data_IF_781827424382
#
_entry.id   IF_781827424382
#
_cell.length_a   1.000
_cell.length_b   1.000
_cell.length_c   1.000
_cell.angle_alpha   90.00
_cell.angle_beta   90.00
_cell.angle_gamma   90.00
#
_symmetry.space_group_name_H-M   'P 1'
#
loop_
_entity.id
_entity.type
_entity.pdbx_description
1 polymer ?
#
# COMPACT_ATOMS: atom_id res chain seq x y z
N UNK A 1 6.38 5.49 -26.53
CA UNK A 1 5.73 4.36 -25.74
C UNK A 1 4.71 3.61 -26.06
N UNK A 2 5.27 2.23 -26.81
CA UNK A 2 4.00 1.65 -27.18
C UNK A 2 3.73 1.35 -26.26
N UNK A 3 1.74 1.09 -25.63
CA UNK A 3 0.71 0.92 -24.83
C UNK A 3 0.65 -0.70 -24.93
N UNK A 4 1.71 -1.75 -24.88
CA UNK A 4 1.34 -2.76 -24.03
C UNK A 4 0.92 -2.68 -22.85
N UNK A 5 -0.46 -3.49 -23.21
CA UNK A 5 -1.27 -3.18 -21.99
C UNK A 5 -0.63 -4.38 -20.94
N UNK A 6 -0.67 -3.90 -19.72
CA UNK A 6 0.09 -5.14 -18.35
C UNK A 6 -0.25 -6.38 -18.75
N UNK A 7 0.59 -7.21 -18.47
CA UNK A 7 0.44 -8.50 -18.40
C UNK A 7 -0.87 -8.71 -16.95
N UNK A 8 -1.70 -9.98 -17.36
CA UNK A 8 -2.80 -9.97 -16.46
C UNK A 8 -1.89 -10.33 -14.71
N UNK A 9 -0.47 -10.96 -14.76
CA UNK A 9 0.18 -10.95 -13.27
C UNK A 9 1.10 -9.29 -13.33
N UNK A 10 1.15 -8.47 -13.85
CA UNK A 10 1.60 -6.73 -13.70
C UNK A 10 0.03 -6.24 -12.88
N UNK A 11 -0.95 -6.48 -13.73
CA UNK A 11 -2.32 -6.30 -13.50
C UNK A 11 -2.61 -6.65 -11.82
N UNK A 12 -2.67 -7.49 -11.41
CA UNK A 12 -2.74 -8.22 -10.09
C UNK A 12 -1.81 -7.94 -9.19
N UNK A 13 -0.58 -7.16 -9.49
CA UNK A 13 0.68 -6.90 -8.66
C UNK A 13 -0.21 -5.68 -8.20
N UNK A 14 0.05 -4.92 -9.40
CA UNK A 14 -0.85 -3.39 -9.39
C UNK A 14 -2.33 -2.90 -8.41
N UNK A 15 -3.12 -3.83 -8.58
CA UNK A 15 -4.04 -4.39 -8.06
C UNK A 15 -3.58 -4.27 -6.29
N UNK A 16 -2.86 -5.25 -6.29
CA UNK A 16 -2.59 -6.01 -4.92
C UNK A 16 -1.66 -4.25 -3.84
N UNK A 17 -1.03 -3.90 -4.82
CA UNK A 17 -0.34 -2.47 -4.12
C UNK A 17 -1.51 -1.47 -3.68
N UNK A 18 -2.13 -1.20 -5.03
CA UNK A 18 -3.37 -0.07 -4.54
C UNK A 18 -4.37 -0.56 -3.50
N UNK A 19 -4.79 -1.68 -3.59
CA UNK A 19 -5.56 -1.58 -2.18
C UNK A 19 -5.26 -1.56 -1.15
N UNK A 20 -4.08 -1.87 -0.18
CA UNK A 20 -3.62 -1.01 1.20
C UNK A 20 -3.59 0.10 0.76
N UNK A 21 -3.35 1.34 -0.29
CA UNK A 21 -3.35 2.53 -0.61
C UNK A 21 -4.66 3.07 -0.16
N UNK A 22 -5.37 2.64 -0.73
CA UNK A 22 -6.98 3.03 -0.93
C UNK A 22 -7.53 2.88 0.72
N UNK A 23 -7.21 1.73 1.62
CA UNK A 23 -7.55 1.27 2.48
C UNK A 23 -6.53 2.42 3.80
N UNK A 24 -5.56 2.71 3.60
CA UNK A 24 -4.79 3.85 4.17
C UNK A 24 -5.37 5.36 4.03
N UNK A 25 -5.88 5.68 2.95
CA UNK A 25 -6.99 6.90 2.64
C UNK A 25 -7.89 6.40 3.60
N UNK A 26 -8.65 5.70 3.47
CA UNK A 26 -10.24 5.50 4.07
C UNK A 26 -9.71 5.58 5.67
N UNK A 27 -9.16 5.15 6.18
CA UNK A 27 -8.18 4.70 7.54
C UNK A 27 -8.23 6.50 7.70
N UNK A 28 -6.96 7.24 7.20
CA UNK A 28 -6.90 8.93 7.21
C UNK A 28 -8.13 9.80 7.38
N UNK A 29 -9.16 9.32 5.98
CA UNK A 29 -10.67 10.03 6.38
C UNK A 29 -11.27 9.87 7.94
N UNK A 30 -11.14 8.66 8.32
CA UNK A 30 -11.91 7.70 9.53
C UNK A 30 -10.56 8.64 10.77
N UNK A 31 -9.53 8.38 11.18
CA UNK A 31 -8.71 9.21 11.78
C UNK A 31 -9.24 10.74 11.89
N UNK A 32 -9.26 11.31 10.61
CA UNK A 32 -9.27 13.26 10.82
C UNK A 32 -10.77 13.13 11.64
N UNK A 33 -11.83 12.47 11.25
CA UNK A 33 -13.57 12.27 12.30
C UNK A 33 -13.06 12.16 14.19
N UNK A 34 -12.32 11.19 13.88
CA UNK A 34 -12.60 10.37 15.44
C UNK A 34 -10.93 10.92 16.30
N UNK A 35 -10.42 11.76 15.83
CA UNK A 35 -9.19 12.42 15.94
C UNK A 35 -8.09 11.39 16.68
N UNK A 36 -8.29 10.21 16.34
CA UNK A 36 -7.32 8.81 16.85
C UNK A 36 -6.46 8.56 15.87
N UNK A 37 -5.58 8.34 16.60
CA UNK A 37 -4.19 7.76 15.63
C UNK A 37 -3.73 8.10 13.97
N UNK A 38 -3.98 10.10 14.51
CA UNK A 38 -3.53 10.90 13.30
C UNK A 38 -2.43 10.69 12.76
N UNK A 39 -1.28 10.34 13.48
CA UNK A 39 0.04 10.73 12.90
C UNK A 39 0.31 9.34 12.47
N UNK A 40 -0.04 7.94 12.94
CA UNK A 40 -0.26 6.66 11.88
C UNK A 40 -0.79 7.01 10.60
N UNK A 41 -2.03 7.51 10.74
CA UNK A 41 -2.99 7.89 9.53
C UNK A 41 -2.64 8.59 8.48
N UNK A 42 -1.71 9.36 8.65
CA UNK A 42 -0.72 10.38 7.95
C UNK A 42 0.23 9.66 7.48
N UNK A 43 1.09 9.39 8.38
CA UNK A 43 2.09 8.77 7.70
C UNK A 43 2.36 7.58 7.06
N UNK A 44 1.29 6.63 6.84
CA UNK A 44 1.27 5.44 6.59
C UNK A 44 1.00 5.16 4.76
N UNK A 45 0.07 6.29 4.43
CA UNK A 45 0.13 6.56 3.06
C UNK A 45 1.29 7.36 2.22
N UNK A 46 1.98 8.32 3.21
CA UNK A 46 3.03 9.09 3.02
C UNK A 46 4.56 7.85 2.51
N UNK A 47 4.22 6.76 3.12
CA UNK A 47 5.27 5.64 3.58
C UNK A 47 5.24 4.94 2.67
N UNK A 48 3.63 4.22 2.34
CA UNK A 48 3.43 3.77 0.76
C UNK A 48 3.60 4.15 -0.37
N UNK A 49 3.75 5.54 -0.37
CA UNK A 49 4.16 5.98 -1.90
C UNK A 49 5.48 5.94 -1.89
N UNK A 50 6.04 6.58 -1.02
CA UNK A 50 7.81 6.70 -1.26
C UNK A 50 8.35 5.26 -0.98
N UNK A 51 7.80 4.19 -0.47
CA UNK A 51 7.99 2.70 -0.60
C UNK A 51 7.95 1.92 -2.04
N UNK A 52 6.74 2.47 -2.47
CA UNK A 52 6.62 2.08 -4.05
C UNK A 52 7.32 2.91 -4.81
N UNK A 53 7.45 4.05 -4.92
CA UNK A 53 7.99 5.18 -5.75
C UNK A 53 9.23 4.56 -5.78
N UNK A 54 10.05 4.43 -5.09
CA UNK A 54 11.29 4.07 -4.55
C UNK A 54 11.39 2.22 -4.89
N UNK A 55 10.75 1.33 -4.70
CA UNK A 55 11.13 0.11 -5.69
C UNK A 55 11.01 0.26 -6.72
N UNK A 56 9.63 0.95 -7.65
CA UNK A 56 9.28 0.98 -8.99
C UNK A 56 10.59 1.90 -9.58
N UNK A 57 11.04 2.34 -8.86
CA UNK A 57 12.37 3.16 -9.46
C UNK A 57 13.40 2.19 -9.95
N UNK A 58 13.98 1.72 -8.45
CA UNK A 58 14.69 0.50 -8.48
C UNK A 58 14.40 -0.35 -9.61
N UNK A 59 13.59 -1.03 -9.54
CA UNK A 59 12.83 -2.27 -10.38
C UNK A 59 12.86 -1.55 -11.85
N UNK A 60 13.52 -0.71 -12.38
CA UNK A 60 13.54 0.32 -13.60
C UNK A 60 11.28 0.20 -14.12
N UNK A 61 10.84 -0.15 -13.30
CA UNK A 61 9.11 0.26 -13.59
C UNK A 61 8.97 -1.05 -13.84
N UNK A 62 9.70 -1.98 -13.81
CA UNK A 62 8.95 -3.82 -13.43
C UNK A 62 7.98 -3.92 -12.65
N UNK A 63 6.43 -3.81 -12.48
CA UNK A 63 6.02 -3.89 -11.71
C UNK A 63 6.08 -5.67 -10.78
N UNK A 64 6.07 -7.02 -11.83
CA UNK A 64 6.40 -8.44 -10.74
C UNK A 64 7.72 -8.34 -10.72
N UNK A 65 8.55 -7.06 -10.01
CA UNK A 65 9.75 -7.17 -9.45
C UNK A 65 9.90 -7.61 -8.43
N UNK A 66 10.78 -8.41 -7.61
CA UNK A 66 10.88 -9.10 -6.44
C UNK A 66 11.03 -7.65 -5.20
N UNK A 67 11.58 -6.45 -5.51
CA UNK A 67 11.45 -5.16 -4.92
C UNK A 67 10.15 -4.81 -4.68
N UNK A 68 9.29 -4.39 -5.70
CA UNK A 68 7.77 -3.77 -5.68
C UNK A 68 7.11 -4.82 -4.96
N UNK A 69 6.83 -6.17 -5.39
CA UNK A 69 6.47 -7.37 -4.27
C UNK A 69 6.95 -7.36 -3.21
N UNK A 70 7.96 -7.15 -2.36
CA UNK A 70 7.81 -7.22 -0.97
C UNK A 70 7.49 -5.87 -0.47
N UNK A 71 7.38 -4.49 -1.14
CA UNK A 71 6.77 -3.28 -0.53
C UNK A 71 4.88 -3.62 -0.69
N UNK A 72 4.57 -4.59 -1.69
CA UNK A 72 3.04 -4.95 -1.34
C UNK A 72 2.88 -5.84 -0.44
N UNK A 73 3.78 -6.92 0.03
CA UNK A 73 3.71 -7.70 1.12
C UNK A 73 3.86 -7.42 2.35
N UNK A 74 4.56 -6.45 2.49
CA UNK A 74 5.25 -5.33 3.96
C UNK A 74 3.55 -4.77 4.29
N UNK A 75 3.13 -3.80 2.56
CA UNK A 75 1.68 -3.05 3.21
C UNK A 75 0.64 -4.05 3.56
N UNK A 76 0.78 -5.05 2.89
CA UNK A 76 -0.17 -6.24 3.72
C UNK A 76 -0.55 -6.98 4.80
N UNK A 77 1.16 -7.09 5.47
CA UNK A 77 1.05 -7.50 6.26
C UNK A 77 1.06 -6.52 7.68
N UNK A 78 1.66 -5.27 7.07
CA UNK A 78 0.74 -4.15 8.41
C UNK A 78 -0.44 -3.88 8.39
N UNK A 79 -1.14 -3.96 7.55
CA UNK A 79 -2.56 -4.17 7.47
C UNK A 79 -3.30 -5.29 8.12
N UNK A 80 -2.54 -6.13 7.81
CA UNK A 80 -3.20 -7.53 8.92
C UNK A 80 -3.07 -7.47 10.18
N UNK A 81 -2.01 -6.95 10.56
CA UNK A 81 -1.81 -6.49 11.65
C UNK A 81 -2.67 -5.70 12.58
N UNK A 82 -2.23 -4.37 11.93
CA UNK A 82 -3.54 -3.13 12.31
C UNK A 82 -4.95 -4.17 12.50
N UNK A 83 -5.25 -4.42 11.57
CA UNK A 83 -6.89 -5.41 11.86
C UNK A 83 -6.93 -5.83 13.12
N UNK A 84 -5.99 -7.24 13.10
CA UNK A 84 -5.92 -7.67 14.28
C UNK A 84 -5.47 -6.95 15.28
N UNK A 85 -5.41 -6.12 15.90
CA UNK A 85 -4.97 -5.09 16.89
C UNK A 85 -6.13 -4.28 17.60
N UNK A 86 -7.05 -3.75 16.17
CA UNK A 86 -7.84 -3.60 16.40
C UNK A 86 -9.32 -4.09 16.90
N UNK A 87 -9.46 -5.25 16.30
CA UNK A 87 -10.43 -6.32 16.25
C UNK A 87 -10.13 -6.98 18.16
N UNK A 88 -8.92 -7.18 18.73
CA UNK A 88 -8.70 -7.29 19.80
C UNK A 88 -8.67 -6.29 20.71
N UNK A 89 -9.29 -4.89 20.42
CA UNK A 89 -9.45 -3.80 21.22
C UNK A 89 -10.57 -3.42 21.04
N UNK A 90 -11.44 -3.85 19.86
CA UNK A 90 -12.75 -3.79 20.46
C UNK A 90 -13.81 -4.77 21.09
#
# INVERSE_FOLDING_TARGET
>A
MSKAALSGKEQLWALAGVIPFLLSIGLLAFAVSQQTALAFAIGWPIIQVIGYAGAFKRSKGEIDHPLVKSQVFIHWMMLIILTVMISRAA
#
